data_IF_222682140054
#
_entry.id   IF_222682140054
#
_cell.length_a   1.000
_cell.length_b   1.000
_cell.length_c   1.000
_cell.angle_alpha   90.00
_cell.angle_beta   90.00
_cell.angle_gamma   90.00
#
_symmetry.space_group_name_H-M   'P 1'
#
loop_
_entity.id
_entity.type
_entity.pdbx_description
1 polymer ?
#
# COMPACT_ATOMS: atom_id res chain seq x y z
N UNK A 1 22.54 -30.95 79.11
CA UNK A 1 21.85 -32.20 80.49
C UNK A 1 20.99 -31.93 81.81
N UNK A 2 22.12 -31.04 82.20
CA UNK A 2 22.20 -30.99 84.13
C UNK A 2 20.65 -29.90 84.24
N UNK A 3 20.19 -28.96 83.41
CA UNK A 3 18.84 -28.04 83.35
C UNK A 3 17.82 -29.40 82.95
N UNK A 4 17.53 -29.98 82.21
CA UNK A 4 16.70 -31.33 81.78
C UNK A 4 16.71 -32.21 83.17
N UNK A 5 17.79 -32.95 83.42
CA UNK A 5 17.89 -33.57 84.40
C UNK A 5 16.89 -32.69 86.43
N UNK A 6 17.47 -31.70 86.20
CA UNK A 6 16.82 -30.83 87.66
C UNK A 6 15.47 -30.10 87.18
N UNK A 7 14.96 -30.63 85.69
CA UNK A 7 13.41 -30.24 85.76
C UNK A 7 13.26 -28.74 85.63
N UNK A 8 14.33 -27.69 84.83
CA UNK A 8 13.89 -26.14 84.98
C UNK A 8 13.41 -25.81 83.48
N UNK A 9 12.90 -25.63 83.55
CA UNK A 9 11.97 -25.46 82.38
C UNK A 9 12.14 -23.85 81.42
N UNK A 10 12.14 -23.49 82.45
CA UNK A 10 12.41 -21.73 81.82
C UNK A 10 14.57 -21.54 81.34
N UNK A 11 15.33 -22.49 82.26
CA UNK A 11 16.29 -22.76 81.69
C UNK A 11 16.64 -23.39 80.20
N UNK A 12 15.74 -24.50 80.34
CA UNK A 12 15.64 -25.18 78.97
C UNK A 12 15.65 -24.71 77.98
N UNK A 13 14.03 -23.82 77.80
CA UNK A 13 13.85 -23.03 77.19
C UNK A 13 14.71 -21.65 76.41
N UNK A 14 15.16 -21.14 77.39
CA UNK A 14 16.28 -20.24 76.88
C UNK A 14 17.56 -20.79 76.28
N UNK A 15 18.05 -22.19 76.56
CA UNK A 15 19.16 -22.78 76.49
C UNK A 15 18.59 -23.01 74.82
N UNK A 16 17.51 -23.74 74.97
CA UNK A 16 17.01 -24.00 73.21
C UNK A 16 16.89 -22.75 72.09
N UNK A 17 16.33 -21.85 72.72
CA UNK A 17 16.52 -20.27 71.89
C UNK A 17 18.34 -19.92 71.88
N UNK A 18 18.85 -20.30 72.68
CA UNK A 18 20.39 -19.51 72.23
C UNK A 18 21.20 -20.90 70.98
N UNK A 19 19.75 -21.78 71.18
CA UNK A 19 20.40 -22.98 69.74
C UNK A 19 21.77 -24.17 70.31
N UNK A 20 21.01 -24.59 71.65
CA UNK A 20 21.53 -25.65 72.87
C UNK A 20 21.45 -26.90 71.68
N UNK A 21 22.60 -27.84 71.71
CA UNK A 21 22.31 -28.97 71.12
C UNK A 21 21.53 -29.88 71.26
N UNK A 22 20.27 -30.13 70.79
CA UNK A 22 19.55 -31.64 70.97
C UNK A 22 20.11 -33.02 71.07
N UNK A 23 20.62 -33.34 70.69
CA UNK A 23 21.69 -34.89 70.36
C UNK A 23 22.94 -34.41 71.22
N UNK A 24 23.03 -34.06 72.15
CA UNK A 24 24.15 -34.45 73.15
C UNK A 24 23.72 -35.33 73.87
N UNK A 25 24.51 -36.31 74.54
CA UNK A 25 24.33 -37.13 75.24
C UNK A 25 24.98 -37.24 76.44
N UNK A 26 24.15 -37.90 77.44
CA UNK A 26 24.59 -37.33 78.74
C UNK A 26 25.82 -38.77 79.31
N UNK A 27 26.17 -39.02 80.35
CA UNK A 27 26.94 -39.85 80.83
C UNK A 27 27.12 -40.95 80.74
N UNK A 28 25.31 -41.23 80.59
CA UNK A 28 24.67 -42.73 80.80
C UNK A 28 24.25 -43.48 79.23
N UNK A 29 24.59 -42.42 78.11
CA UNK A 29 24.39 -42.56 76.61
C UNK A 29 23.00 -41.93 76.33
N UNK A 30 21.97 -41.73 77.45
CA UNK A 30 20.64 -40.92 76.95
C UNK A 30 20.87 -39.56 76.63
N UNK A 31 19.94 -39.84 75.68
CA UNK A 31 19.42 -38.27 74.72
C UNK A 31 18.51 -37.36 75.87
N UNK A 32 18.52 -36.02 75.25
CA UNK A 32 18.21 -34.78 76.05
C UNK A 32 16.85 -35.52 76.42
N UNK A 33 15.71 -35.61 75.58
CA UNK A 33 14.01 -36.07 75.37
C UNK A 33 14.46 -37.59 76.13
N UNK A 34 14.94 -37.92 76.31
CA UNK A 34 15.19 -39.52 77.14
C UNK A 34 15.22 -39.28 78.73
N UNK A 35 15.99 -38.19 79.04
CA UNK A 35 16.14 -37.71 80.37
C UNK A 35 15.18 -36.85 80.96
N UNK A 36 14.62 -36.34 80.24
CA UNK A 36 12.66 -35.61 80.46
C UNK A 36 12.19 -36.19 81.00
N UNK A 37 11.40 -36.45 82.71
CA UNK A 37 10.99 -36.79 83.66
C UNK A 37 9.40 -36.84 83.47
N UNK A 38 9.05 -35.03 83.28
CA UNK A 38 8.01 -34.70 83.20
C UNK A 38 7.50 -34.34 81.45
N UNK A 39 6.11 -34.70 81.35
CA UNK A 39 5.38 -34.21 80.65
C UNK A 39 5.36 -32.84 80.01
N UNK A 40 5.68 -31.89 80.79
CA UNK A 40 6.00 -30.51 80.37
C UNK A 40 7.18 -30.13 79.92
N UNK A 41 8.22 -31.25 80.05
CA UNK A 41 9.57 -30.32 79.59
C UNK A 41 9.89 -31.48 78.34
N UNK A 42 9.07 -32.17 78.48
CA UNK A 42 8.73 -33.51 77.11
C UNK A 42 8.07 -32.14 75.87
N UNK A 43 7.44 -31.66 76.53
CA UNK A 43 6.78 -30.63 75.22
C UNK A 43 7.66 -29.51 75.19
N UNK A 44 8.48 -28.79 76.13
CA UNK A 44 8.96 -27.84 75.73
C UNK A 44 10.49 -28.08 75.13
N UNK A 45 10.79 -29.16 74.71
CA UNK A 45 12.22 -29.87 73.86
C UNK A 45 11.08 -30.24 72.49
N UNK A 46 9.97 -30.40 72.19
CA UNK A 46 9.04 -30.35 71.41
C UNK A 46 8.42 -29.36 70.33
N UNK A 47 8.83 -28.22 71.37
CA UNK A 47 8.46 -26.72 70.63
C UNK A 47 9.28 -26.36 70.00
N UNK A 48 10.50 -26.35 69.74
CA UNK A 48 11.36 -25.70 69.23
C UNK A 48 11.45 -26.70 67.63
N UNK A 49 11.00 -28.13 67.42
CA UNK A 49 10.95 -29.27 66.00
C UNK A 49 10.02 -28.31 65.92
N UNK A 50 8.73 -27.77 66.13
CA UNK A 50 7.33 -27.30 65.49
C UNK A 50 7.64 -26.08 65.11
N UNK A 51 8.01 -25.14 66.14
CA UNK A 51 8.72 -23.89 65.55
C UNK A 51 9.15 -23.97 63.96
N UNK A 52 10.00 -24.46 63.76
CA UNK A 52 11.20 -24.66 62.54
C UNK A 52 10.46 -25.66 62.08
N UNK A 53 9.57 -26.31 61.70
CA UNK A 53 8.51 -27.31 60.87
C UNK A 53 7.56 -26.10 60.28
N UNK A 54 7.21 -25.29 61.40
CA UNK A 54 6.01 -23.83 60.92
C UNK A 54 6.64 -22.60 60.05
N UNK A 55 7.85 -22.65 60.57
CA UNK A 55 8.94 -21.88 59.70
C UNK A 55 9.27 -21.92 58.62
N UNK A 56 9.80 -23.47 57.87
CA UNK A 56 10.36 -24.03 57.03
C UNK A 56 8.83 -23.95 56.05
N UNK A 57 7.53 -24.63 56.70
CA UNK A 57 5.94 -24.29 56.38
C UNK A 57 5.84 -22.71 55.42
N UNK A 58 6.30 -22.08 56.16
CA UNK A 58 5.57 -20.28 55.82
C UNK A 58 6.35 -20.18 54.41
N UNK A 59 8.10 -19.88 55.04
CA UNK A 59 9.29 -20.05 54.23
C UNK A 59 9.03 -20.55 52.50
N UNK A 60 8.62 -22.33 52.58
CA UNK A 60 8.13 -22.97 51.16
C UNK A 60 6.51 -22.09 50.93
N UNK A 61 6.03 -21.64 51.44
CA UNK A 61 4.61 -21.29 50.47
C UNK A 61 5.45 -19.72 49.88
N UNK A 62 6.22 -18.86 50.87
CA UNK A 62 6.51 -17.76 50.47
C UNK A 62 7.63 -18.04 48.88
N UNK A 63 8.24 -18.85 49.24
CA UNK A 63 9.00 -19.47 47.79
C UNK A 63 7.71 -19.55 46.55
N UNK A 64 7.01 -20.56 46.74
CA UNK A 64 5.68 -21.33 45.86
C UNK A 64 5.39 -19.87 45.51
N UNK A 65 4.38 -18.76 46.66
CA UNK A 65 3.74 -17.82 45.66
C UNK A 65 5.30 -16.62 45.20
N UNK A 66 5.93 -16.68 45.51
CA UNK A 66 6.73 -16.10 45.04
C UNK A 66 7.31 -16.32 43.28
N UNK A 67 7.46 -17.56 43.00
CA UNK A 67 7.45 -18.26 41.99
C UNK A 67 5.93 -18.23 40.77
N UNK A 68 4.71 -18.39 41.18
CA UNK A 68 3.72 -17.97 40.94
C UNK A 68 3.77 -16.68 40.10
N UNK A 69 4.02 -15.89 41.05
CA UNK A 69 4.33 -14.67 40.42
C UNK A 69 5.01 -14.14 39.38
N UNK A 70 6.41 -14.65 39.51
CA UNK A 70 6.97 -14.36 38.42
C UNK A 70 6.57 -15.15 37.43
N UNK A 71 5.95 -16.65 37.16
CA UNK A 71 5.57 -17.16 36.28
C UNK A 71 4.48 -16.44 35.36
N UNK A 72 3.73 -15.88 36.23
CA UNK A 72 2.43 -15.01 35.73
C UNK A 72 2.96 -13.37 35.19
N UNK A 73 4.30 -13.09 35.78
CA UNK A 73 4.79 -11.69 35.21
C UNK A 73 6.06 -11.48 33.76
N UNK A 74 6.22 -13.07 33.81
CA UNK A 74 6.65 -13.87 32.40
C UNK A 74 5.91 -13.86 31.59
N UNK A 75 4.83 -14.42 31.57
CA UNK A 75 3.75 -14.95 31.03
C UNK A 75 2.78 -13.66 30.53
N UNK A 76 3.00 -12.63 31.49
CA UNK A 76 2.21 -11.22 30.83
C UNK A 76 3.14 -10.51 29.82
N UNK A 77 4.38 -10.90 30.25
CA UNK A 77 5.44 -9.88 29.28
C UNK A 77 5.42 -10.42 28.23
N UNK A 78 5.29 -11.97 27.65
CA UNK A 78 5.15 -12.40 26.73
C UNK A 78 4.02 -12.56 25.86
N UNK A 79 2.97 -12.11 26.59
CA UNK A 79 1.49 -11.64 25.66
C UNK A 79 1.64 -10.46 25.18
N UNK A 80 2.52 -9.48 26.05
CA UNK A 80 2.62 -8.14 26.07
C UNK A 80 3.43 -8.16 24.45
N UNK A 81 4.51 -8.56 24.41
CA UNK A 81 5.35 -8.84 23.28
C UNK A 81 4.78 -9.27 21.82
N UNK A 82 4.00 -10.25 22.34
CA UNK A 82 3.09 -11.06 20.70
C UNK A 82 2.45 -10.25 20.29
N UNK A 83 1.28 -9.41 21.26
CA UNK A 83 0.44 -8.51 20.96
C UNK A 83 1.27 -7.21 20.51
N UNK A 84 2.78 -6.71 20.58
CA UNK A 84 3.02 -5.57 20.07
C UNK A 84 3.71 -5.59 18.89
N UNK A 85 4.05 -7.12 18.33
CA UNK A 85 4.82 -7.73 17.17
C UNK A 85 3.58 -7.96 16.21
N UNK A 86 2.43 -8.37 16.66
CA UNK A 86 1.09 -8.48 15.57
C UNK A 86 0.77 -6.95 15.57
N UNK A 87 0.40 -6.39 16.20
CA UNK A 87 0.21 -5.15 15.65
C UNK A 87 1.67 -4.35 14.57
N UNK A 88 2.70 -4.16 15.26
CA UNK A 88 3.67 -3.82 13.99
C UNK A 88 3.62 -4.52 13.01
N UNK A 89 3.74 -5.96 12.72
CA UNK A 89 3.26 -6.73 11.84
C UNK A 89 1.85 -6.16 10.57
N UNK A 90 0.76 -6.11 11.65
CA UNK A 90 -0.70 -5.78 10.63
C UNK A 90 -0.52 -3.80 10.15
N UNK A 91 0.71 -3.22 10.96
CA UNK A 91 0.68 -2.13 10.12
C UNK A 91 1.71 -1.90 9.02
N UNK A 92 2.79 -2.70 8.92
CA UNK A 92 3.42 -3.09 8.14
C UNK A 92 2.73 -3.44 6.69
N UNK A 93 1.34 -4.20 7.11
CA UNK A 93 1.31 -4.80 6.03
C UNK A 93 0.16 -4.00 5.18
N UNK A 94 -0.53 -3.29 6.29
CA UNK A 94 -1.49 -2.14 5.93
C UNK A 94 -0.48 -1.01 5.17
N UNK A 95 0.37 -1.02 5.40
CA UNK A 95 1.72 0.35 4.83
C UNK A 95 1.84 0.00 3.07
N UNK A 96 2.23 -1.65 2.92
CA UNK A 96 2.65 -2.20 1.83
C UNK A 96 1.63 -2.00 0.71
N UNK A 97 0.16 -2.39 1.10
CA UNK A 97 -1.24 -2.46 0.71
C UNK A 97 -1.53 -1.12 -0.03
N UNK A 98 -1.03 0.16 1.11
CA UNK A 98 -1.13 1.14 0.68
C UNK A 98 -0.59 1.71 -0.39
N UNK A 99 1.13 1.36 -0.31
CA UNK A 99 1.91 1.77 -1.21
C UNK A 99 1.46 1.22 -3.32
N UNK A 100 1.31 -0.25 -2.79
CA UNK A 100 0.80 -1.03 -3.56
C UNK A 100 -0.39 -0.30 -4.57
N UNK A 101 -1.27 0.07 -3.94
CA UNK A 101 -2.48 1.05 -4.29
C UNK A 101 -2.41 2.34 -5.08
N UNK A 102 -1.14 3.31 -4.31
CA UNK A 102 -0.94 4.36 -4.86
C UNK A 102 -0.30 3.95 -6.27
N UNK A 103 0.69 2.82 -6.43
CA UNK A 103 1.37 2.67 -7.50
C UNK A 103 0.35 2.26 -8.74
N UNK A 104 -0.89 1.55 -8.38
CA UNK A 104 -1.12 0.58 -9.44
C UNK A 104 -2.28 2.45 -10.07
N UNK A 105 -2.58 2.94 -9.21
CA UNK A 105 -3.64 4.02 -8.95
C UNK A 105 -2.42 5.85 -10.16
N UNK A 106 -1.18 5.59 -10.08
CA UNK A 106 -0.30 6.40 -10.61
C UNK A 106 0.25 5.58 -12.15
N UNK A 107 0.23 4.27 -12.07
CA UNK A 107 -0.19 3.75 -13.59
C UNK A 107 -1.40 3.77 -14.35
N UNK A 108 -2.22 3.29 -13.91
CA UNK A 108 -3.82 3.86 -14.39
C UNK A 108 -3.60 5.35 -15.05
N UNK A 109 -3.34 6.10 -14.01
CA UNK A 109 -3.30 7.33 -14.75
C UNK A 109 -2.60 8.03 -15.39
N UNK A 110 -1.48 7.46 -15.90
CA UNK A 110 -0.51 7.66 -17.16
C UNK A 110 -1.01 7.16 -17.96
N UNK A 111 -1.75 5.55 -18.16
CA UNK A 111 -1.80 4.66 -19.49
C UNK A 111 -3.29 5.88 -19.94
N UNK A 112 -3.81 6.53 -18.91
CA UNK A 112 -5.20 7.26 -19.88
C UNK A 112 -4.29 8.81 -20.13
N UNK A 113 -3.77 9.16 -19.60
CA UNK A 113 -2.78 9.76 -20.41
C UNK A 113 -2.64 9.90 -21.77
N UNK A 114 -1.71 8.68 -21.82
CA UNK A 114 -0.97 8.48 -22.79
C UNK A 114 -2.27 8.10 -23.89
N UNK A 115 -3.04 7.40 -23.76
CA UNK A 115 -4.27 6.78 -24.99
C UNK A 115 -4.99 8.11 -25.37
N UNK A 116 -4.95 9.37 -24.16
CA UNK A 116 -5.76 10.39 -24.50
C UNK A 116 -4.76 11.32 -25.85
N UNK A 117 -3.47 11.24 -25.43
CA UNK A 117 -2.58 11.82 -26.13
C UNK A 117 -2.40 11.56 -27.51
N UNK A 118 -2.33 10.12 -27.66
CA UNK A 118 -2.69 9.29 -28.79
C UNK A 118 -4.14 10.31 -29.70
N UNK A 119 -5.17 9.55 -29.03
CA UNK A 119 -6.31 10.13 -29.54
C UNK A 119 -6.36 11.72 -29.96
N UNK A 120 -5.44 12.06 -29.27
CA UNK A 120 -5.47 13.99 -29.59
C UNK A 120 -4.71 13.81 -30.83
N UNK A 121 -3.80 12.97 -30.81
CA UNK A 121 -2.59 12.78 -31.94
C UNK A 121 -3.63 12.35 -33.64
N UNK A 122 -4.12 11.34 -33.40
CA UNK A 122 -4.76 10.96 -34.41
C UNK A 122 -5.81 11.94 -35.44
N UNK A 123 -6.68 12.75 -34.20
CA UNK A 123 -7.69 13.29 -34.53
C UNK A 123 -7.00 14.74 -35.56
N UNK A 124 -5.70 15.16 -34.78
CA UNK A 124 -4.84 15.81 -35.61
C UNK A 124 -4.50 15.99 -36.85
N UNK A 125 -4.30 14.48 -36.93
CA UNK A 125 -3.77 14.50 -38.43
C UNK A 125 -5.13 13.78 -39.26
N UNK A 126 -6.25 13.00 -38.94
CA UNK A 126 -6.80 13.40 -39.46
C UNK A 126 -7.70 14.37 -40.30
N UNK A 127 -7.75 15.37 -39.38
CA UNK A 127 -8.48 16.89 -39.76
C UNK A 127 -7.45 17.47 -40.73
N UNK A 128 -5.68 17.31 -40.61
CA UNK A 128 -4.99 17.66 -41.63
C UNK A 128 -5.26 17.19 -42.79
N UNK A 129 -4.95 15.66 -42.65
CA UNK A 129 -5.56 15.33 -44.23
C UNK A 129 -6.80 15.68 -44.59
N UNK A 130 -8.14 15.84 -44.33
CA UNK A 130 -9.20 16.55 -43.92
C UNK A 130 -9.11 17.46 -45.32
N UNK A 131 -8.30 18.43 -44.63
CA UNK A 131 -7.95 20.06 -44.55
C UNK A 131 -7.16 19.85 -46.03
N UNK A 132 -6.20 19.13 -46.56
CA UNK A 132 -5.65 18.63 -47.59
C UNK A 132 -6.13 18.51 -48.99
N UNK A 133 -7.49 17.50 -48.37
CA UNK A 133 -8.07 16.83 -49.37
C UNK A 133 -8.99 18.16 -49.96
N UNK A 134 -9.62 19.14 -48.95
CA UNK A 134 -10.51 19.74 -49.33
C UNK A 134 -9.98 21.26 -50.20
N UNK A 135 -8.50 21.56 -49.92
CA UNK A 135 -7.35 22.52 -50.83
C UNK A 135 -7.49 21.65 -51.98
N UNK A 136 -6.93 20.56 -52.26
CA UNK A 136 -6.93 19.60 -53.58
C UNK A 136 -7.87 19.60 -54.70
N UNK A 137 -9.16 19.12 -53.89
CA UNK A 137 -10.56 19.62 -54.91
C UNK A 137 -10.98 20.92 -55.22
N UNK A 138 -10.85 21.67 -54.49
CA UNK A 138 -10.93 23.11 -54.72
C UNK A 138 -10.15 23.38 -55.76
N UNK A 139 -9.08 23.79 -55.86
CA UNK A 139 -7.72 23.77 -56.53
C UNK A 139 -7.74 23.05 -58.04
N UNK A 140 -8.68 21.60 -58.29
CA UNK A 140 -9.18 21.18 -59.14
C UNK A 140 -10.64 21.62 -59.75
N UNK A 141 -11.20 22.11 -59.09
CA UNK A 141 -12.30 22.98 -59.48
C UNK A 141 -12.18 24.02 -60.12
N UNK A 142 -11.08 24.98 -59.24
CA UNK A 142 -10.96 26.36 -59.74
C UNK A 142 -10.12 26.06 -61.23
N UNK A 143 -9.07 24.71 -61.81
CA UNK A 143 -8.61 24.49 -62.76
C UNK A 143 -9.87 24.49 -63.90
N UNK A 144 -10.85 23.78 -63.33
CA UNK A 144 -11.75 23.48 -64.36
C UNK A 144 -12.93 24.36 -64.84
N UNK A 145 -12.74 25.51 -64.02
CA UNK A 145 -13.68 26.66 -64.08
C UNK A 145 -12.78 28.00 -65.46
N UNK A 146 -11.12 27.57 -65.12
CA UNK A 146 -9.99 28.20 -65.94
C UNK A 146 -10.63 27.57 -66.93
N UNK A 147 -10.86 26.45 -67.46
CA UNK A 147 -10.39 25.31 -68.67
C UNK A 147 -12.17 26.09 -69.26
N UNK A 148 -13.20 25.74 -68.72
CA UNK A 148 -14.39 25.96 -69.18
C UNK A 148 -14.64 27.51 -69.71
N UNK A 149 -14.40 28.51 -68.99
CA UNK A 149 -13.92 30.12 -69.58
C UNK A 149 -13.19 29.68 -70.81
N UNK A 150 -12.27 29.63 -70.75
CA UNK A 150 -10.92 29.40 -71.72
C UNK A 150 -11.55 28.86 -72.94
N UNK A 151 -12.52 27.71 -73.09
CA UNK A 151 -12.87 26.74 -74.41
C UNK A 151 -14.51 28.13 -74.70
N UNK A 152 -14.83 28.64 -73.43
CA UNK A 152 -16.40 29.82 -74.06
C UNK A 152 -15.89 30.67 -74.91
N UNK A 153 -14.39 31.11 -74.49
CA UNK A 153 -13.78 32.66 -75.04
C UNK A 153 -13.52 32.10 -76.73
N UNK A 154 -12.59 30.83 -76.69
CA UNK A 154 -12.43 30.14 -78.08
C UNK A 154 -13.96 30.33 -78.97
N UNK A 155 -14.76 29.16 -78.59
CA UNK A 155 -15.71 29.41 -79.38
C UNK A 155 -16.67 30.34 -79.73
N UNK A 156 -16.46 31.63 -78.93
CA UNK A 156 -17.24 33.41 -79.23
C UNK A 156 -16.04 33.86 -80.06
N UNK A 157 -14.97 33.64 -80.03
CA UNK A 157 -14.06 34.14 -81.09
C UNK A 157 -14.19 33.65 -82.69
N UNK A 158 -14.15 32.21 -82.47
CA UNK A 158 -14.62 31.31 -83.76
C UNK A 158 -15.89 31.67 -84.43
N UNK A 159 -16.81 32.04 -83.79
CA UNK A 159 -18.49 32.32 -84.12
C UNK A 159 -18.02 33.97 -84.42
N UNK A 160 -17.51 35.02 -83.52
CA UNK A 160 -17.40 36.41 -84.13
C UNK A 160 -16.22 36.33 -85.66
N UNK A 161 -15.63 35.11 -85.85
CA UNK A 161 -14.61 35.26 -87.24
C UNK A 161 -15.69 34.84 -88.14
N UNK A 162 -16.07 34.01 -88.23
CA UNK A 162 -17.26 33.21 -89.12
C UNK A 162 -18.24 33.98 -89.40
N UNK A 163 -19.03 34.94 -88.72
CA UNK A 163 -20.03 36.00 -88.92
C UNK A 163 -19.17 37.23 -89.56
N UNK A 164 -18.13 37.53 -89.39
CA UNK A 164 -17.37 38.46 -90.25
C UNK A 164 -16.93 38.13 -91.30
N UNK A 165 -16.59 36.92 -91.17
CA UNK A 165 -16.27 36.47 -92.81
C UNK A 165 -17.50 36.23 -93.62
N UNK A 166 -19.04 35.64 -93.08
CA UNK A 166 -20.07 35.69 -94.06
C UNK A 166 -20.29 37.26 -94.25
N UNK A 167 -20.46 38.19 -93.35
CA UNK A 167 -20.53 39.75 -93.58
C UNK A 167 -19.23 40.20 -95.07
N UNK A 168 -18.34 40.02 -94.68
CA UNK A 168 -17.14 40.53 -96.13
C UNK A 168 -17.86 39.54 -97.71
N UNK A 169 -18.23 38.61 -97.31
CA UNK A 169 -18.82 37.54 -98.48
C UNK A 169 -20.28 38.50 -98.83
N UNK A 170 -21.01 38.55 -97.99
CA UNK A 170 -22.28 39.54 -98.69
C UNK A 170 -22.07 40.81 -99.37
N UNK A 171 -21.01 41.47 -98.62
CA UNK A 171 -20.39 42.85 -99.51
C UNK A 171 -20.22 42.35 -100.71
N UNK A 172 -19.02 41.40 -100.76
CA UNK A 172 -18.21 41.11 -101.87
C UNK A 172 -19.65 40.75 -103.26
N UNK A 173 -20.10 40.08 -103.16
CA UNK A 173 -21.78 39.58 -103.40
C UNK A 173 -22.16 41.03 -104.01
N UNK A 174 -22.55 41.21 -102.88
CA UNK A 174 -23.29 43.01 -103.11
C UNK A 174 -22.46 44.23 -104.40
N UNK A 175 -21.02 43.69 -104.16
CA UNK A 175 -20.51 44.91 -104.80
C UNK A 175 -20.50 44.17 -106.10
N UNK A 176 -20.23 42.90 -106.47
CA UNK A 176 -20.04 42.04 -107.93
C UNK A 176 -21.72 42.03 -108.44
N UNK A 177 -22.93 42.10 -108.11
CA UNK A 177 -23.87 42.53 -108.51
C UNK A 177 -24.12 43.99 -109.03
N UNK A 178 -23.52 45.14 -108.49
CA UNK A 178 -24.15 46.32 -108.65
C UNK A 178 -23.01 46.72 -109.59
N UNK A 179 -21.72 45.72 -110.08
CA UNK A 179 -20.63 46.13 -111.40
C UNK A 179 -21.31 45.18 -112.63
N UNK A 180 -21.53 44.25 -112.28
CA UNK A 180 -22.91 43.44 -113.58
C UNK A 180 -23.70 44.67 -114.08
N UNK A 181 -24.46 45.52 -113.21
CA UNK A 181 -25.37 46.50 -113.71
C UNK A 181 -25.23 47.70 -114.12
N UNK A 182 -24.26 47.74 -113.87
CA UNK A 182 -23.40 48.92 -114.04
C UNK A 182 -22.42 48.72 -115.66
N UNK A 183 -22.14 47.32 -115.78
CA UNK A 183 -21.75 46.82 -117.32
C UNK A 183 -22.91 46.64 -118.31
N UNK A 184 -24.25 46.09 -117.56
CA UNK A 184 -25.13 46.36 -118.53
C UNK A 184 -25.78 47.54 -118.86
N UNK A 185 -25.69 48.87 -118.36
CA UNK A 185 -25.94 50.24 -118.69
C UNK A 185 -25.18 50.81 -119.23
N UNK A 186 -23.87 50.09 -120.56
CA UNK A 186 -23.07 51.07 -121.22
C UNK A 186 -23.37 50.50 -122.73
#
# INVERSE_FOLDING_TARGET
>A
MKAVSCDQPHAVRLLLDRGADLEARNTWGRSISESAKTEAMRAILKHPVKHLQATIAGLRAQLVGRQKRSEEALAAKQADTEAALAAKQAEMDAALAAKQAEMDAALAAKQAEMDAALAAKQAEMDAALAAKQAEMDAALAAKQAEMDAAQAMAHARHSATAVRADNLLLHLADRVTALERTAMEL
#
